data_IF_105088300995
#
_entry.id   IF_105088300995
#
_cell.length_a   1.000
_cell.length_b   1.000
_cell.length_c   1.000
_cell.angle_alpha   90.00
_cell.angle_beta   90.00
_cell.angle_gamma   90.00
#
_symmetry.space_group_name_H-M   'P 1'
#
loop_
_entity.id
_entity.type
_entity.pdbx_description
1 polymer ?
#
# COMPACT_ATOMS: atom_id res chain seq x y z
N UNK A 1 32.03 -32.36 -23.51
CA UNK A 1 33.46 -32.40 -23.00
C UNK A 1 33.28 -31.52 -22.25
N UNK A 2 34.48 -31.12 -21.49
CA UNK A 2 34.91 -30.20 -20.77
C UNK A 2 35.46 -29.17 -21.66
N UNK A 3 35.00 -27.88 -21.19
CA UNK A 3 35.97 -26.83 -21.99
C UNK A 3 36.20 -25.98 -20.70
N UNK A 4 37.69 -25.42 -21.40
CA UNK A 4 37.99 -24.28 -20.99
C UNK A 4 38.22 -23.22 -22.12
N UNK A 5 37.52 -21.73 -22.07
CA UNK A 5 37.88 -21.21 -23.26
C UNK A 5 38.06 -19.67 -22.37
N UNK A 6 39.19 -18.93 -22.76
CA UNK A 6 40.37 -17.59 -22.49
C UNK A 6 40.14 -17.61 -23.34
N UNK A 7 39.87 -16.16 -23.55
CA UNK A 7 40.20 -15.29 -24.55
C UNK A 7 40.64 -13.37 -24.00
N UNK A 8 41.73 -13.37 -24.22
CA UNK A 8 42.57 -11.84 -23.38
C UNK A 8 42.99 -11.47 -25.17
N UNK A 9 42.30 -10.31 -24.61
CA UNK A 9 43.13 -9.21 -26.07
C UNK A 9 44.01 -7.95 -25.10
N UNK A 10 45.24 -7.15 -26.19
CA UNK A 10 45.43 -5.97 -25.50
C UNK A 10 44.26 -4.64 -25.89
N UNK A 11 43.63 -3.94 -25.35
CA UNK A 11 43.01 -3.17 -25.09
C UNK A 11 41.27 -3.58 -25.22
N UNK A 12 40.72 -3.83 -26.21
CA UNK A 12 39.18 -4.14 -26.45
C UNK A 12 39.31 -5.83 -26.83
N UNK A 13 38.51 -6.47 -26.19
CA UNK A 13 38.42 -8.16 -26.95
C UNK A 13 36.81 -8.36 -26.58
N UNK A 14 36.81 -8.52 -28.38
CA UNK A 14 35.54 -9.16 -28.76
C UNK A 14 35.21 -10.39 -29.46
N UNK A 15 34.28 -11.13 -28.66
CA UNK A 15 33.72 -12.23 -28.92
C UNK A 15 32.55 -12.71 -29.71
N UNK A 16 32.10 -13.08 -30.83
CA UNK A 16 30.95 -13.18 -31.39
C UNK A 16 31.37 -14.71 -31.71
N UNK A 17 30.32 -15.42 -31.17
CA UNK A 17 29.80 -16.78 -31.21
C UNK A 17 29.29 -18.10 -30.14
N UNK A 18 28.25 -19.05 -30.22
CA UNK A 18 28.27 -19.55 -29.11
C UNK A 18 29.08 -20.59 -28.50
N UNK A 19 28.95 -21.26 -27.57
CA UNK A 19 29.56 -22.18 -26.18
C UNK A 19 28.63 -22.34 -25.71
N UNK A 20 28.96 -24.05 -26.01
CA UNK A 20 28.71 -24.83 -25.77
C UNK A 20 29.48 -26.25 -25.04
N UNK A 21 28.72 -26.48 -23.54
CA UNK A 21 30.16 -26.85 -22.95
C UNK A 21 29.02 -28.34 -21.34
N UNK A 22 29.58 -29.74 -21.80
CA UNK A 22 28.91 -30.41 -20.55
C UNK A 22 29.64 -29.60 -19.16
N UNK A 23 30.86 -29.28 -19.12
CA UNK A 23 31.17 -28.33 -17.70
C UNK A 23 32.28 -27.40 -18.58
N UNK A 24 32.05 -26.40 -18.38
CA UNK A 24 32.85 -25.26 -17.86
C UNK A 24 33.20 -24.19 -17.48
N UNK A 25 34.77 -23.42 -17.94
CA UNK A 25 35.16 -22.36 -17.45
C UNK A 25 35.11 -21.43 -19.13
N UNK A 26 34.59 -20.23 -18.52
CA UNK A 26 34.49 -19.26 -19.76
C UNK A 26 34.61 -18.10 -19.32
N UNK A 27 36.25 -17.58 -19.83
CA UNK A 27 36.60 -15.95 -19.12
C UNK A 27 36.41 -15.27 -20.70
N UNK A 28 36.20 -13.99 -20.42
CA UNK A 28 36.66 -13.51 -21.44
C UNK A 28 36.95 -12.16 -20.61
N UNK A 29 37.91 -11.21 -21.20
CA UNK A 29 38.77 -10.05 -20.50
C UNK A 29 39.56 -9.75 -21.02
N UNK A 30 39.45 -8.19 -21.36
CA UNK A 30 40.32 -6.80 -21.44
C UNK A 30 40.66 -5.70 -20.84
N UNK A 31 42.01 -5.19 -21.10
CA UNK A 31 42.24 -3.81 -20.42
C UNK A 31 41.34 -2.62 -20.38
N UNK A 32 40.04 -2.48 -21.45
CA UNK A 32 39.87 -1.92 -22.29
C UNK A 32 37.73 -1.66 -22.18
N UNK A 33 38.09 -2.90 -23.18
CA UNK A 33 36.18 -2.85 -23.12
C UNK A 33 36.28 -4.56 -23.87
N UNK A 34 35.37 -4.90 -23.38
CA UNK A 34 34.78 -6.80 -23.67
C UNK A 34 33.29 -6.72 -24.11
N UNK A 35 33.31 -7.47 -24.76
CA UNK A 35 32.11 -7.46 -25.64
C UNK A 35 32.10 -9.22 -26.30
N UNK A 36 30.71 -9.69 -25.63
CA UNK A 36 31.06 -11.05 -26.14
C UNK A 36 29.15 -10.92 -27.01
N UNK A 37 29.01 -11.58 -27.86
CA UNK A 37 28.01 -11.66 -29.07
C UNK A 37 27.72 -12.80 -28.40
N UNK A 38 26.57 -13.50 -28.54
CA UNK A 38 26.37 -15.10 -28.67
C UNK A 38 25.77 -15.69 -27.41
N UNK A 39 25.36 -17.14 -27.75
CA UNK A 39 25.01 -18.25 -26.75
C UNK A 39 25.58 -18.67 -25.88
N UNK A 40 25.59 -18.99 -24.31
CA UNK A 40 26.41 -19.61 -24.04
C UNK A 40 25.54 -20.39 -23.22
N UNK A 41 25.83 -22.06 -23.84
CA UNK A 41 25.15 -22.85 -22.92
C UNK A 41 26.01 -24.08 -22.12
N UNK A 42 25.66 -24.38 -20.50
CA UNK A 42 26.49 -25.61 -20.18
C UNK A 42 26.00 -25.98 -18.91
N UNK A 43 25.87 -27.84 -18.84
CA UNK A 43 25.24 -28.29 -18.41
C UNK A 43 25.60 -27.80 -16.52
N UNK A 44 27.03 -27.93 -16.56
CA UNK A 44 27.69 -27.26 -15.48
C UNK A 44 28.82 -26.02 -15.67
N UNK A 45 28.75 -24.68 -14.70
CA UNK A 45 30.19 -23.60 -15.68
C UNK A 45 29.82 -22.23 -14.12
N UNK A 46 30.81 -21.97 -14.90
CA UNK A 46 31.56 -20.51 -14.48
C UNK A 46 32.05 -19.75 -15.80
N UNK A 47 31.30 -18.79 -16.04
CA UNK A 47 31.25 -17.76 -16.50
C UNK A 47 31.47 -15.89 -16.35
N UNK A 48 32.71 -15.96 -16.93
CA UNK A 48 33.16 -14.62 -16.54
C UNK A 48 32.84 -13.83 -17.41
N UNK A 49 32.90 -12.67 -17.40
CA UNK A 49 33.04 -11.50 -19.00
C UNK A 49 33.65 -9.88 -17.73
N UNK A 50 35.03 -9.41 -18.16
CA UNK A 50 35.17 -8.42 -16.87
C UNK A 50 36.31 -7.44 -17.70
N UNK A 51 35.64 -6.48 -17.84
CA UNK A 51 36.61 -5.37 -18.21
C UNK A 51 37.03 -3.85 -17.33
N UNK A 52 38.02 -3.03 -17.43
CA UNK A 52 37.91 -2.04 -16.16
C UNK A 52 37.79 -1.19 -16.70
N UNK A 53 37.28 -0.71 -17.94
CA UNK A 53 36.30 0.08 -19.03
C UNK A 53 35.28 -0.40 -19.19
N UNK A 54 34.42 -1.26 -19.99
CA UNK A 54 32.74 -1.63 -20.01
C UNK A 54 32.93 -3.38 -20.29
N UNK A 55 32.04 -3.32 -20.38
CA UNK A 55 31.77 -5.07 -20.43
C UNK A 55 30.27 -5.47 -21.05
N UNK A 56 29.90 -5.73 -22.40
CA UNK A 56 29.02 -5.95 -22.77
C UNK A 56 28.99 -7.42 -22.42
N UNK A 57 27.70 -8.40 -22.31
CA UNK A 57 27.13 -9.20 -22.89
C UNK A 57 25.77 -9.40 -23.69
N UNK A 58 25.88 -9.63 -25.09
CA UNK A 58 24.93 -9.63 -25.61
C UNK A 58 23.91 -10.95 -26.40
N UNK A 59 23.49 -11.75 -25.90
CA UNK A 59 23.19 -13.07 -26.33
C UNK A 59 22.49 -13.42 -24.75
N UNK A 60 22.38 -15.29 -24.97
CA UNK A 60 21.14 -16.09 -23.78
C UNK A 60 22.41 -17.04 -23.77
N UNK A 61 22.34 -17.14 -21.93
CA UNK A 61 23.01 -17.85 -21.21
C UNK A 61 22.02 -18.68 -20.34
N UNK A 62 22.35 -20.21 -20.81
CA UNK A 62 21.39 -21.34 -20.32
C UNK A 62 22.03 -22.40 -19.55
N UNK A 63 21.97 -22.60 -18.10
CA UNK A 63 22.48 -23.37 -17.52
C UNK A 63 21.92 -24.57 -16.31
N UNK A 64 22.33 -25.96 -16.45
CA UNK A 64 21.68 -26.30 -15.55
C UNK A 64 22.47 -26.30 -14.06
N UNK A 65 23.30 -25.83 -13.80
CA UNK A 65 24.38 -25.12 -12.55
C UNK A 65 25.19 -24.61 -13.11
N UNK A 66 24.68 -23.11 -12.84
CA UNK A 66 25.86 -22.03 -13.27
C UNK A 66 26.04 -20.76 -12.24
N UNK A 67 27.11 -20.47 -12.56
CA UNK A 67 27.60 -18.86 -11.97
C UNK A 67 28.13 -18.21 -12.66
N UNK A 68 27.21 -17.26 -13.18
CA UNK A 68 27.39 -15.89 -14.07
C UNK A 68 27.67 -14.44 -13.79
N UNK A 69 29.09 -14.04 -14.13
CA UNK A 69 29.60 -12.70 -13.70
C UNK A 69 30.32 -12.12 -14.48
N UNK A 70 29.32 -10.72 -15.08
CA UNK A 70 29.59 -9.84 -15.41
C UNK A 70 30.49 -8.73 -15.21
N UNK A 71 31.37 -7.92 -14.80
CA UNK A 71 31.89 -6.72 -13.87
C UNK A 71 32.56 -5.95 -15.05
N UNK A 72 32.35 -4.71 -15.08
CA UNK A 72 32.94 -3.58 -15.38
C UNK A 72 33.14 -2.49 -14.12
N UNK A 73 34.52 -1.57 -13.97
CA UNK A 73 34.55 -0.55 -13.39
C UNK A 73 33.62 0.51 -13.97
N UNK A 74 33.54 0.35 -14.93
CA UNK A 74 32.46 1.67 -15.79
C UNK A 74 31.45 1.32 -15.80
N UNK A 75 31.16 0.84 -17.07
CA UNK A 75 29.49 -0.10 -17.31
C UNK A 75 29.38 -1.10 -17.84
N UNK A 76 28.87 -2.28 -16.68
CA UNK A 76 28.22 -3.67 -17.73
C UNK A 76 26.93 -3.59 -17.83
N UNK A 77 26.46 -4.12 -18.66
CA UNK A 77 25.65 -4.52 -20.13
C UNK A 77 24.99 -5.81 -20.13
N UNK A 78 24.19 -6.51 -19.81
CA UNK A 78 23.68 -7.71 -20.14
C UNK A 78 22.62 -7.70 -20.52
N UNK A 79 22.40 -7.93 -22.20
CA UNK A 79 21.22 -7.67 -23.13
C UNK A 79 20.67 -9.08 -23.64
N UNK A 80 20.04 -10.22 -22.75
CA UNK A 80 19.80 -11.16 -23.18
C UNK A 80 18.36 -12.19 -22.21
N UNK A 81 18.47 -13.53 -22.61
CA UNK A 81 18.07 -14.44 -21.38
C UNK A 81 18.82 -15.29 -20.65
N UNK A 82 18.77 -15.22 -19.25
CA UNK A 82 19.46 -16.29 -18.52
C UNK A 82 18.62 -17.32 -17.73
N UNK A 83 18.61 -18.37 -18.47
CA UNK A 83 17.92 -19.62 -17.96
C UNK A 83 19.39 -20.68 -16.90
N UNK A 84 18.37 -20.71 -15.71
CA UNK A 84 19.28 -21.75 -14.87
C UNK A 84 18.29 -22.70 -13.64
N UNK A 85 18.83 -24.12 -13.98
CA UNK A 85 18.42 -24.80 -12.87
C UNK A 85 18.59 -24.43 -11.26
N UNK A 86 20.31 -24.22 -11.04
CA UNK A 86 20.43 -23.65 -10.39
C UNK A 86 21.37 -22.55 -10.61
N UNK A 87 21.66 -21.63 -10.20
CA UNK A 87 22.40 -20.47 -10.92
C UNK A 87 22.77 -19.11 -9.39
N UNK A 88 23.70 -18.78 -9.76
CA UNK A 88 24.25 -17.35 -8.88
C UNK A 88 24.66 -16.41 -10.13
N UNK A 89 23.72 -15.31 -10.27
CA UNK A 89 24.22 -14.46 -11.21
C UNK A 89 24.35 -13.14 -10.70
N UNK A 90 25.54 -12.60 -11.15
CA UNK A 90 25.89 -11.26 -10.68
C UNK A 90 26.64 -10.40 -11.57
N UNK A 91 25.54 -9.24 -11.72
CA UNK A 91 25.90 -8.08 -12.72
C UNK A 91 26.85 -7.02 -11.99
N UNK A 92 27.85 -6.38 -12.11
CA UNK A 92 28.46 -5.52 -10.94
C UNK A 92 29.45 -4.18 -12.16
N UNK A 93 28.93 -3.24 -11.29
CA UNK A 93 30.04 -1.92 -12.12
C UNK A 93 29.95 -0.97 -10.94
N UNK A 94 31.01 -0.05 -10.83
CA UNK A 94 31.00 0.82 -10.20
C UNK A 94 30.11 2.16 -11.21
N UNK A 95 30.14 2.36 -11.96
CA UNK A 95 29.50 3.21 -13.09
C UNK A 95 28.08 2.91 -12.96
N UNK A 96 27.72 2.26 -14.11
CA UNK A 96 26.33 1.73 -13.94
C UNK A 96 26.33 0.38 -14.70
N UNK A 97 25.21 -0.25 -14.17
CA UNK A 97 24.82 -1.68 -14.40
C UNK A 97 23.27 -2.20 -15.15
N UNK A 98 23.29 -2.45 -16.15
CA UNK A 98 22.10 -3.00 -16.82
C UNK A 98 22.36 -4.14 -17.42
N UNK A 99 21.07 -4.47 -17.05
CA UNK A 99 20.32 -5.78 -17.02
C UNK A 99 19.14 -5.81 -18.17
N UNK A 100 19.11 -5.92 -19.39
CA UNK A 100 17.79 -5.88 -20.27
C UNK A 100 17.65 -7.56 -21.11
N UNK A 101 16.10 -8.33 -20.52
CA UNK A 101 16.31 -9.41 -20.50
C UNK A 101 15.37 -10.05 -19.57
N UNK A 102 15.49 -11.72 -19.93
CA UNK A 102 14.36 -12.33 -18.85
C UNK A 102 15.59 -13.39 -18.30
N UNK A 103 14.74 -13.38 -16.75
CA UNK A 103 15.85 -14.36 -15.68
C UNK A 103 14.97 -15.74 -15.83
N UNK A 104 14.94 -16.74 -15.97
CA UNK A 104 14.51 -18.21 -15.43
C UNK A 104 15.32 -18.46 -14.46
N UNK A 105 14.55 -19.41 -13.84
CA UNK A 105 15.64 -20.25 -12.40
C UNK A 105 14.86 -20.73 -11.59
N UNK A 106 15.11 -22.65 -11.22
CA UNK A 106 14.45 -23.41 -10.49
C UNK A 106 14.58 -22.75 -9.07
N UNK A 107 16.61 -22.83 -8.75
CA UNK A 107 16.99 -22.44 -7.43
C UNK A 107 18.11 -21.29 -7.61
N UNK A 108 17.65 -19.74 -7.35
CA UNK A 108 18.60 -18.96 -7.97
C UNK A 108 18.93 -17.49 -7.07
N UNK A 109 20.35 -17.28 -7.04
CA UNK A 109 20.05 -15.92 -6.72
C UNK A 109 20.82 -15.02 -7.84
N UNK A 110 19.96 -13.71 -8.09
CA UNK A 110 20.38 -12.82 -8.99
C UNK A 110 20.79 -11.09 -8.26
N UNK A 111 22.29 -10.93 -8.06
CA UNK A 111 22.47 -9.53 -7.81
C UNK A 111 22.70 -8.81 -9.07
N UNK A 112 22.36 -7.52 -8.82
CA UNK A 112 22.32 -6.94 -10.16
C UNK A 112 23.29 -5.24 -9.15
N UNK A 113 24.19 -4.99 -8.93
CA UNK A 113 24.80 -3.68 -7.91
C UNK A 113 25.43 -2.87 -8.94
N UNK A 114 25.13 -1.52 -8.36
CA UNK A 114 26.28 -0.39 -9.42
C UNK A 114 26.13 0.79 -8.36
N UNK A 115 27.13 1.28 -7.89
CA UNK A 115 27.14 2.88 -6.93
C UNK A 115 26.51 3.54 -7.51
N UNK A 116 26.66 3.95 -8.70
CA UNK A 116 26.02 4.70 -9.62
C UNK A 116 24.60 4.69 -10.04
N UNK A 117 24.27 3.73 -11.17
CA UNK A 117 22.75 3.21 -11.18
C UNK A 117 22.50 2.25 -11.87
N UNK A 118 21.80 1.44 -11.37
CA UNK A 118 21.18 -0.07 -11.69
C UNK A 118 19.74 -0.35 -12.08
N UNK A 119 19.94 -1.28 -13.44
CA UNK A 119 18.57 -1.18 -14.08
C UNK A 119 18.40 -2.58 -14.43
N UNK A 120 17.47 -2.94 -13.98
CA UNK A 120 16.58 -4.28 -14.38
C UNK A 120 15.78 -4.07 -15.21
N UNK A 121 15.67 -4.02 -16.73
CA UNK A 121 14.25 -4.52 -17.42
C UNK A 121 14.17 -5.48 -18.40
N UNK A 122 13.19 -6.44 -17.59
CA UNK A 122 12.87 -7.31 -18.14
C UNK A 122 12.20 -8.49 -16.50
N UNK A 123 12.01 -9.58 -17.29
CA UNK A 123 11.10 -11.04 -16.37
C UNK A 123 12.12 -11.58 -15.84
N UNK A 124 11.35 -12.07 -14.40
CA UNK A 124 12.19 -12.99 -13.65
C UNK A 124 11.24 -14.08 -13.18
N UNK A 125 11.60 -14.64 -13.20
CA UNK A 125 10.62 -16.01 -12.85
C UNK A 125 12.25 -17.09 -11.77
N UNK A 126 11.40 -17.42 -10.97
CA UNK A 126 11.99 -18.53 -9.76
C UNK A 126 11.11 -18.99 -9.12
N UNK A 127 11.33 -20.58 -9.19
CA UNK A 127 11.03 -21.54 -7.88
C UNK A 127 11.15 -21.03 -6.80
N UNK A 128 12.54 -20.91 -6.08
CA UNK A 128 13.01 -20.68 -5.38
C UNK A 128 14.31 -19.54 -5.15
N UNK A 129 13.98 -18.17 -5.23
CA UNK A 129 14.74 -17.10 -5.89
C UNK A 129 15.10 -15.96 -4.55
N UNK A 130 16.47 -15.43 -4.58
CA UNK A 130 16.45 -14.17 -3.86
C UNK A 130 17.13 -13.48 -4.95
N UNK A 131 16.46 -12.34 -5.28
CA UNK A 131 16.92 -11.13 -6.13
C UNK A 131 16.71 -9.97 -5.40
N UNK A 132 18.31 -9.22 -5.70
CA UNK A 132 18.33 -8.18 -5.45
C UNK A 132 19.21 -7.34 -6.03
N UNK A 133 18.30 -6.40 -6.31
CA UNK A 133 18.58 -5.07 -7.06
C UNK A 133 19.40 -3.64 -6.14
N UNK A 134 20.15 -3.60 -6.27
CA UNK A 134 20.74 -2.39 -5.25
C UNK A 134 21.83 -1.03 -6.49
N UNK A 135 21.47 -0.12 -5.93
CA UNK A 135 22.43 0.97 -6.49
C UNK A 135 22.51 2.12 -5.29
N UNK A 136 23.56 2.61 -4.52
CA UNK A 136 23.46 3.94 -3.65
C UNK A 136 23.18 5.20 -4.60
N UNK A 137 22.67 5.21 -5.99
CA UNK A 137 22.27 6.90 -6.61
C UNK A 137 20.86 5.90 -7.34
N UNK A 138 20.59 5.02 -7.74
CA UNK A 138 19.76 4.99 -8.38
C UNK A 138 18.88 3.52 -8.79
N UNK A 139 18.25 3.12 -8.53
CA UNK A 139 17.53 1.39 -8.47
C UNK A 139 16.27 1.35 -9.33
N UNK A 140 16.47 0.56 -10.62
CA UNK A 140 14.94 0.58 -10.99
C UNK A 140 14.86 -1.02 -11.87
N UNK A 141 13.63 -1.06 -11.52
CA UNK A 141 13.31 -2.49 -12.24
C UNK A 141 11.83 -2.12 -13.27
N UNK A 142 11.86 -2.63 -14.04
CA UNK A 142 11.20 -2.55 -15.10
C UNK A 142 10.49 -3.82 -15.48
N UNK A 143 9.83 -4.52 -14.95
CA UNK A 143 9.31 -5.73 -15.78
C UNK A 143 8.14 -7.03 -14.60
N UNK A 144 8.08 -7.93 -15.05
CA UNK A 144 7.02 -8.78 -14.36
C UNK A 144 8.19 -9.91 -13.03
N UNK A 145 8.09 -9.67 -11.91
CA UNK A 145 8.62 -11.07 -10.95
C UNK A 145 7.32 -12.06 -10.53
N UNK A 146 7.88 -13.07 -11.15
CA UNK A 146 7.03 -14.67 -10.47
C UNK A 146 7.62 -15.34 -9.81
N UNK A 147 7.22 -15.76 -8.90
CA UNK A 147 8.24 -16.76 -7.87
C UNK A 147 7.10 -17.75 -7.19
N UNK A 148 7.49 -19.06 -6.88
CA UNK A 148 7.19 -19.82 -5.83
C UNK A 148 7.31 -19.66 -4.55
N UNK A 149 9.02 -19.76 -3.81
CA UNK A 149 9.11 -18.92 -3.29
C UNK A 149 10.54 -17.99 -2.86
N UNK A 150 10.21 -16.61 -2.68
CA UNK A 150 10.89 -15.69 -2.93
C UNK A 150 11.45 -14.84 -1.87
N UNK A 151 12.60 -14.38 -1.80
CA UNK A 151 12.89 -12.77 -1.92
C UNK A 151 13.41 -11.66 -2.80
N UNK A 152 12.89 -10.49 -3.22
CA UNK A 152 13.01 -9.77 -3.58
C UNK A 152 13.02 -8.14 -2.82
N UNK A 153 14.29 -7.85 -3.20
CA UNK A 153 14.69 -6.91 -2.53
C UNK A 153 15.38 -5.39 -3.85
N UNK A 154 14.64 -4.52 -3.85
CA UNK A 154 15.45 -3.20 -4.57
C UNK A 154 15.61 -2.01 -3.54
N UNK A 155 16.63 -1.52 -3.39
CA UNK A 155 17.08 -0.90 -2.30
C UNK A 155 18.39 0.19 -3.37
N UNK A 156 17.68 1.72 -2.37
CA UNK A 156 18.57 2.43 -3.28
C UNK A 156 18.85 3.69 -2.44
N UNK A 157 19.75 4.48 -2.08
CA UNK A 157 19.84 5.61 -0.99
C UNK A 157 19.17 6.78 -1.99
N UNK A 158 19.53 7.48 -3.02
CA UNK A 158 18.90 8.16 -3.92
C UNK A 158 17.03 7.79 -4.11
N UNK A 159 17.22 7.08 -5.21
CA UNK A 159 15.33 6.91 -5.27
C UNK A 159 15.71 4.80 -5.96
N UNK A 160 14.30 4.21 -5.72
CA UNK A 160 13.75 3.21 -5.69
C UNK A 160 12.85 2.93 -6.67
N UNK A 161 12.59 2.63 -7.67
CA UNK A 161 11.63 2.69 -8.67
C UNK A 161 11.10 1.23 -9.09
N UNK A 162 10.06 0.79 -8.75
CA UNK A 162 9.52 -0.20 -9.47
C UNK A 162 8.59 -0.55 -10.44
N UNK A 163 8.19 -0.65 -11.15
CA UNK A 163 7.06 -0.77 -12.42
C UNK A 163 7.05 -2.23 -13.17
N UNK A 164 6.30 -2.66 -12.60
CA UNK A 164 5.40 -3.98 -13.38
C UNK A 164 5.24 -5.14 -11.97
N UNK A 165 5.21 -6.26 -12.46
CA UNK A 165 4.10 -7.40 -10.88
C UNK A 165 4.93 -8.07 -10.93
N UNK A 166 4.53 -7.98 -9.66
CA UNK A 166 4.90 -9.24 -8.44
C UNK A 166 4.39 -10.06 -7.94
N UNK A 167 4.26 -11.31 -8.82
CA UNK A 167 3.55 -12.67 -8.19
C UNK A 167 4.33 -13.68 -7.44
N UNK A 168 3.86 -13.94 -6.18
CA UNK A 168 4.26 -15.19 -5.52
C UNK A 168 3.64 -15.72 -4.84
N UNK A 169 4.14 -17.29 -4.52
CA UNK A 169 3.42 -18.76 -3.75
C UNK A 169 3.57 -18.13 -2.05
N UNK A 170 5.26 -17.69 -1.59
CA UNK A 170 5.44 -17.43 -0.30
C UNK A 170 6.30 -16.09 -0.67
N UNK A 171 6.55 -15.11 -0.23
CA UNK A 171 7.41 -13.87 -0.59
C UNK A 171 7.64 -12.75 0.52
N UNK A 172 8.58 -12.71 0.42
CA UNK A 172 8.97 -11.18 0.68
C UNK A 172 9.53 -10.13 0.07
N UNK A 173 8.98 -9.02 0.05
CA UNK A 173 8.98 -7.97 -1.21
C UNK A 173 9.17 -6.75 -0.39
N UNK A 174 10.62 -6.73 -0.21
CA UNK A 174 11.22 -4.82 0.23
C UNK A 174 11.70 -4.21 -1.18
N UNK A 175 11.21 -2.73 -1.23
CA UNK A 175 11.39 -1.67 -1.62
C UNK A 175 11.94 -0.76 -0.75
N UNK A 176 13.26 -0.32 -0.89
CA UNK A 176 13.98 0.75 0.33
C UNK A 176 14.73 2.15 -0.18
N UNK A 177 14.14 3.22 -0.19
CA UNK A 177 14.80 4.24 -0.61
C UNK A 177 14.82 5.11 0.40
N UNK A 178 15.82 6.26 1.19
CA UNK A 178 16.13 7.19 1.64
C UNK A 178 15.99 8.31 1.10
N UNK A 179 16.02 8.64 0.14
CA UNK A 179 14.79 9.31 -0.94
C UNK A 179 13.66 9.57 -1.11
N UNK A 180 13.08 8.64 -2.68
CA UNK A 180 12.04 8.20 -3.03
C UNK A 180 11.83 6.86 -3.05
N UNK A 181 11.13 5.82 -2.89
CA UNK A 181 10.64 4.82 -3.27
C UNK A 181 9.14 4.71 -3.69
N UNK A 182 8.77 4.06 -4.98
CA UNK A 182 7.65 4.08 -6.23
C UNK A 182 7.71 2.62 -6.66
N UNK A 183 6.38 2.20 -5.99
CA UNK A 183 6.20 1.00 -7.03
C UNK A 183 5.13 1.00 -7.79
N UNK A 184 4.87 0.82 -9.07
CA UNK A 184 3.75 1.45 -9.90
C UNK A 184 3.73 -0.35 -10.51
N UNK A 185 2.35 -1.01 -10.11
CA UNK A 185 1.95 -2.49 -10.98
C UNK A 185 1.10 -3.16 -9.53
N UNK A 186 1.04 -4.33 -9.85
CA UNK A 186 0.22 -4.99 -9.20
C UNK A 186 1.15 -6.34 -8.09
N UNK A 187 0.53 -6.72 -7.21
CA UNK A 187 1.09 -7.15 -5.75
C UNK A 187 -0.02 -8.39 -5.94
N UNK A 188 0.43 -10.05 -6.21
CA UNK A 188 -0.40 -11.02 -5.89
C UNK A 188 0.59 -11.72 -5.19
N UNK A 189 -0.15 -12.45 -3.92
CA UNK A 189 0.57 -13.48 -2.98
C UNK A 189 -0.30 -14.34 -2.33
N UNK A 190 0.28 -15.84 -2.41
CA UNK A 190 -0.30 -16.33 -1.59
C UNK A 190 -0.21 -16.33 0.16
N UNK A 191 1.15 -15.92 0.37
CA UNK A 191 1.77 -15.80 1.83
C UNK A 191 2.78 -14.80 1.54
N UNK A 192 2.51 -13.85 2.20
CA UNK A 192 3.31 -12.62 1.90
C UNK A 192 3.40 -11.82 2.94
N UNK A 193 4.75 -10.86 2.72
CA UNK A 193 5.38 -10.00 3.68
C UNK A 193 5.46 -8.58 2.89
N UNK A 194 4.87 -7.49 2.03
CA UNK A 194 5.63 -6.63 1.41
C UNK A 194 5.48 -5.21 2.08
N UNK A 195 7.12 -4.65 1.73
CA UNK A 195 7.22 -3.62 2.65
C UNK A 195 7.66 -2.50 1.38
N UNK A 196 7.21 -1.29 1.48
CA UNK A 196 7.96 -0.59 0.70
C UNK A 196 7.83 0.88 1.72
N UNK A 197 9.12 1.28 2.28
CA UNK A 197 9.96 2.10 2.33
C UNK A 197 11.00 3.11 2.35
N UNK A 198 10.58 4.49 2.68
CA UNK A 198 11.49 5.87 2.39
C UNK A 198 11.21 6.95 3.07
N UNK A 199 12.07 7.26 4.28
CA UNK A 199 12.37 8.44 4.61
C UNK A 199 11.62 9.68 4.51
N UNK A 200 12.21 10.18 2.50
CA UNK A 200 11.56 11.21 1.98
C UNK A 200 9.75 10.97 1.58
N UNK A 201 9.77 10.07 0.61
CA UNK A 201 8.21 9.63 0.45
C UNK A 201 7.86 7.79 -0.46
N UNK A 202 7.37 7.54 -0.53
CA UNK A 202 6.46 6.10 -0.17
C UNK A 202 5.17 6.12 -1.07
N UNK A 203 5.26 6.46 -2.64
CA UNK A 203 4.36 5.87 -3.58
C UNK A 203 4.11 4.72 -3.93
N UNK A 204 2.73 4.13 -3.68
CA UNK A 204 2.10 2.56 -4.49
C UNK A 204 1.02 3.13 -5.29
N UNK A 205 1.20 2.96 -6.29
CA UNK A 205 0.21 2.66 -7.72
C UNK A 205 0.05 1.32 -8.13
N UNK A 206 -1.01 1.03 -7.61
CA UNK A 206 -1.70 -0.28 -8.49
C UNK A 206 -2.47 -1.23 -7.18
N UNK A 207 -2.35 -2.59 -7.67
CA UNK A 207 -3.29 -3.39 -7.10
C UNK A 207 -2.52 -4.42 -6.20
N UNK A 208 -3.24 -4.91 -4.83
CA UNK A 208 -2.47 -5.33 -3.99
C UNK A 208 -3.41 -7.04 -3.76
N UNK A 209 -3.25 -8.11 -3.95
CA UNK A 209 -3.99 -9.63 -3.92
C UNK A 209 -3.33 -10.36 -3.09
N UNK A 210 -4.07 -10.44 -1.57
CA UNK A 210 -3.45 -11.57 -1.03
C UNK A 210 -3.92 -12.90 -0.14
N UNK A 211 -3.69 -14.43 -0.07
CA UNK A 211 -4.58 -15.00 0.95
C UNK A 211 -4.27 -14.73 2.21
N UNK A 212 -3.01 -14.51 2.68
CA UNK A 212 -2.27 -14.23 4.16
C UNK A 212 -1.28 -13.18 3.86
N UNK A 213 -1.53 -12.02 4.03
CA UNK A 213 -0.23 -10.99 3.73
C UNK A 213 -0.31 -9.78 4.82
N UNK A 214 0.99 -9.12 4.81
CA UNK A 214 0.97 -8.34 5.69
C UNK A 214 1.82 -7.55 5.00
N UNK A 215 1.06 -5.86 4.68
CA UNK A 215 1.44 -5.03 3.70
C UNK A 215 1.81 -3.85 4.64
N UNK A 216 2.69 -3.19 4.48
CA UNK A 216 3.37 -2.16 5.04
C UNK A 216 3.68 -0.90 4.12
N UNK A 217 3.30 -0.19 3.94
CA UNK A 217 3.91 1.39 3.43
C UNK A 217 4.21 2.14 4.18
N UNK A 218 5.55 3.08 4.09
CA UNK A 218 5.20 3.93 5.57
C UNK A 218 6.92 4.56 4.90
N UNK A 219 6.44 6.01 5.27
CA UNK A 219 7.37 7.12 5.32
C UNK A 219 7.50 8.16 6.23
N UNK A 220 8.82 9.11 6.77
CA UNK A 220 8.45 9.84 7.35
C UNK A 220 8.04 11.38 6.82
N UNK A 221 8.68 11.75 5.08
CA UNK A 221 7.45 12.68 4.84
C UNK A 221 6.45 11.98 4.62
N UNK A 222 6.00 11.25 3.40
CA UNK A 222 4.60 11.11 3.27
C UNK A 222 4.60 10.13 2.29
N UNK A 223 3.45 9.50 2.89
CA UNK A 223 3.18 7.98 2.20
C UNK A 223 1.73 8.31 1.48
N UNK A 224 1.30 7.35 0.01
CA UNK A 224 0.29 7.25 -0.59
C UNK A 224 0.18 5.49 -1.18
N UNK A 225 -0.77 5.51 -1.26
CA UNK A 225 -1.26 4.43 -1.92
C UNK A 225 -2.33 4.65 -2.99
N UNK A 226 -2.73 4.39 -3.99
CA UNK A 226 -3.12 4.55 -5.18
C UNK A 226 -3.64 3.22 -5.22
N UNK A 227 -4.99 2.50 -5.36
CA UNK A 227 -4.89 1.58 -6.47
C UNK A 227 -6.22 0.53 -4.53
N UNK A 228 -6.34 -0.72 -5.31
CA UNK A 228 -7.33 -1.71 -4.45
C UNK A 228 -6.24 -2.44 -4.06
N UNK A 229 -7.14 -2.76 -2.86
CA UNK A 229 -6.43 -4.16 -1.69
C UNK A 229 -7.55 -4.85 -1.66
N UNK A 230 -7.19 -6.13 -1.95
CA UNK A 230 -7.68 -7.39 -2.01
C UNK A 230 -6.62 -8.50 -0.42
N UNK A 231 -7.63 -9.04 0.46
CA UNK A 231 -7.34 -9.86 1.45
C UNK A 231 -8.03 -10.97 1.81
N UNK A 232 -7.79 -12.44 1.76
CA UNK A 232 -8.48 -13.47 2.67
C UNK A 232 -8.10 -12.88 4.05
N UNK A 233 -7.04 -13.15 4.55
CA UNK A 233 -6.64 -12.77 5.50
C UNK A 233 -5.37 -11.50 6.22
N UNK A 234 -5.81 -10.43 6.39
CA UNK A 234 -4.39 -9.00 6.11
C UNK A 234 -4.51 -8.47 7.42
N UNK A 235 -2.76 -7.87 7.44
CA UNK A 235 -2.80 -6.21 7.51
C UNK A 235 -2.61 -5.54 6.84
N UNK A 236 -3.08 -4.29 6.81
CA UNK A 236 -2.47 -3.25 6.32
C UNK A 236 -2.23 -2.14 6.89
N UNK A 237 -0.95 -1.68 6.62
CA UNK A 237 -0.70 -0.12 7.71
C UNK A 237 0.10 0.70 6.46
N UNK A 238 -0.62 1.79 6.87
CA UNK A 238 -0.30 2.95 5.69
C UNK A 238 0.39 4.06 6.83
N UNK A 239 1.29 4.03 7.02
CA UNK A 239 2.04 4.94 8.06
C UNK A 239 2.94 6.15 7.59
N UNK A 240 2.40 7.41 7.62
CA UNK A 240 3.71 8.78 7.51
C UNK A 240 3.51 9.55 8.11
N UNK A 241 4.68 10.58 9.13
CA UNK A 241 4.79 10.93 10.21
C UNK A 241 4.13 13.16 9.51
N UNK A 242 3.91 12.72 8.00
CA UNK A 242 3.89 14.09 7.60
C UNK A 242 2.11 13.27 7.01
N UNK A 243 2.00 12.79 5.77
CA UNK A 243 0.49 12.93 5.26
C UNK A 243 0.33 11.20 4.70
N UNK A 244 -0.21 10.87 5.15
CA UNK A 244 -0.66 9.09 4.63
C UNK A 244 -2.03 9.48 4.03
N UNK A 245 -2.06 8.93 2.68
CA UNK A 245 -3.10 8.52 1.93
C UNK A 245 -3.30 7.39 0.87
N UNK A 246 -4.74 6.91 1.48
CA UNK A 246 -5.30 6.13 0.63
C UNK A 246 -6.35 6.41 -0.18
N UNK A 247 -5.99 5.77 -1.60
CA UNK A 247 -7.27 6.33 -2.68
C UNK A 247 -7.41 4.63 -3.20
N UNK A 248 -8.53 4.39 -3.02
CA UNK A 248 -8.92 2.96 -3.53
C UNK A 248 -10.07 2.13 -2.89
N UNK A 249 -10.02 0.93 -3.25
CA UNK A 249 -11.03 -0.04 -2.28
C UNK A 249 -10.06 -1.03 -1.65
N UNK A 250 -10.66 -1.44 -0.30
CA UNK A 250 -9.70 -2.27 0.34
C UNK A 250 -11.23 -3.48 0.51
N UNK A 251 -10.43 -4.85 0.07
CA UNK A 251 -11.74 -5.94 0.24
C UNK A 251 -10.80 -6.68 1.66
N UNK A 252 -11.79 -7.64 2.34
CA UNK A 252 -10.83 -8.39 3.15
C UNK A 252 -11.92 -9.41 3.57
N UNK A 253 -11.77 -10.92 4.02
CA UNK A 253 -12.14 -11.94 4.59
C UNK A 253 -11.99 -11.38 6.09
N UNK A 254 -10.67 -11.55 6.35
CA UNK A 254 -10.31 -11.00 7.82
C UNK A 254 -9.15 -9.82 8.27
N UNK A 255 -9.50 -8.48 8.19
CA UNK A 255 -8.48 -8.12 8.28
C UNK A 255 -8.07 -7.18 9.11
N UNK A 256 -7.41 -6.31 9.36
CA UNK A 256 -6.79 -4.95 10.21
C UNK A 256 -6.21 -4.02 9.16
N UNK A 257 -7.05 -2.85 9.35
CA UNK A 257 -6.19 -1.79 8.41
C UNK A 257 -6.05 -0.72 9.05
N UNK A 258 -4.68 -0.05 9.41
CA UNK A 258 -4.70 1.02 9.89
C UNK A 258 -3.68 2.06 8.95
N UNK A 259 -4.62 3.30 9.07
CA UNK A 259 -3.88 4.64 7.82
C UNK A 259 -3.57 5.15 9.22
N UNK A 260 -2.07 5.89 9.54
CA UNK A 260 -1.77 6.67 11.04
C UNK A 260 -0.87 7.39 10.10
N UNK A 261 -1.17 8.81 10.42
CA UNK A 261 -0.24 10.27 9.99
C UNK A 261 -0.25 11.28 11.02
N UNK A 262 0.77 11.53 12.00
CA UNK A 262 0.65 12.56 12.58
C UNK A 262 0.52 13.96 12.20
N UNK A 263 0.62 14.52 11.06
CA UNK A 263 -0.35 15.29 10.42
C UNK A 263 -1.35 15.02 9.60
N UNK A 264 -1.73 14.46 8.51
CA UNK A 264 -2.88 14.14 8.01
C UNK A 264 -2.82 12.92 7.50
N UNK A 265 -4.61 11.99 7.81
CA UNK A 265 -4.74 10.72 7.41
C UNK A 265 -5.71 10.86 6.64
N UNK A 266 -5.42 10.47 5.02
CA UNK A 266 -6.81 10.39 4.15
C UNK A 266 -7.01 9.33 3.42
N UNK A 267 -8.66 8.60 3.44
CA UNK A 267 -8.85 7.57 3.07
C UNK A 267 -9.96 8.06 2.33
N UNK A 268 -9.71 7.63 0.97
CA UNK A 268 -10.84 8.20 -0.35
C UNK A 268 -11.04 6.94 -0.93
N UNK A 269 -12.36 5.69 -0.65
CA UNK A 269 -12.53 4.54 -1.37
C UNK A 269 -13.66 3.75 -0.41
N UNK A 270 -13.89 2.52 -1.08
CA UNK A 270 -14.50 1.63 0.11
C UNK A 270 -14.09 0.69 0.52
N UNK A 271 -14.54 0.37 1.86
CA UNK A 271 -13.71 -0.77 2.61
C UNK A 271 -14.76 -1.77 2.41
N UNK A 272 -14.39 -3.04 2.49
CA UNK A 272 -15.34 -3.90 2.53
C UNK A 272 -14.77 -4.79 3.41
N UNK A 273 -15.41 -5.66 4.80
CA UNK A 273 -15.00 -6.92 5.70
C UNK A 273 -15.22 -7.65 5.84
N UNK A 274 -15.67 -9.29 6.12
CA UNK A 274 -16.15 -10.21 6.43
C UNK A 274 -16.14 -9.87 8.26
N UNK A 275 -14.73 -9.69 8.37
CA UNK A 275 -14.52 -9.55 9.76
C UNK A 275 -13.31 -8.45 10.00
N UNK A 276 -13.14 -7.14 10.04
CA UNK A 276 -12.64 -5.85 10.56
C UNK A 276 -12.21 -4.97 11.38
N UNK A 277 -11.33 -4.55 11.67
CA UNK A 277 -10.96 -3.62 12.22
C UNK A 277 -10.41 -2.39 11.34
N UNK A 278 -10.33 -1.10 11.90
CA UNK A 278 -10.44 -0.59 10.59
C UNK A 278 -9.97 1.07 11.46
N UNK A 279 -8.82 1.71 11.41
CA UNK A 279 -8.53 2.48 12.10
C UNK A 279 -7.67 3.48 11.22
N UNK A 280 -8.63 4.81 11.22
CA UNK A 280 -7.71 5.98 10.80
C UNK A 280 -7.68 7.07 11.67
N UNK A 281 -6.44 7.08 11.75
CA UNK A 281 -5.80 8.38 13.04
C UNK A 281 -5.02 9.11 12.37
N UNK A 282 -4.69 10.14 13.16
CA UNK A 282 -4.43 11.72 12.74
C UNK A 282 -4.41 12.51 14.06
N UNK A 283 -3.06 13.06 14.47
CA UNK A 283 -3.23 14.59 15.69
C UNK A 283 -3.75 15.51 14.78
N UNK A 284 -3.45 15.73 13.32
CA UNK A 284 -4.08 17.04 13.17
C UNK A 284 -5.47 16.92 11.93
N UNK A 285 -5.46 16.21 11.03
CA UNK A 285 -6.85 15.76 10.72
C UNK A 285 -6.95 14.66 10.15
N UNK A 286 -8.10 13.89 10.10
CA UNK A 286 -8.22 12.41 10.03
C UNK A 286 -10.06 12.42 8.65
N UNK A 287 -9.77 11.85 7.37
CA UNK A 287 -10.68 12.09 6.71
C UNK A 287 -10.85 10.83 5.75
N UNK A 288 -12.28 10.38 6.26
CA UNK A 288 -12.86 9.19 5.70
C UNK A 288 -13.89 9.38 4.47
N UNK A 289 -13.15 9.90 2.90
CA UNK A 289 -14.51 9.54 1.96
C UNK A 289 -14.80 8.41 1.53
N UNK A 290 -16.25 7.67 1.44
CA UNK A 290 -16.37 6.45 0.95
C UNK A 290 -17.36 5.75 1.91
N UNK A 291 -17.46 4.39 1.83
CA UNK A 291 -18.67 3.34 1.71
C UNK A 291 -17.70 2.70 2.31
N UNK A 292 -18.20 1.95 4.23
CA UNK A 292 -17.54 0.93 5.08
C UNK A 292 -18.99 0.04 4.48
N UNK A 293 -18.39 -1.19 4.56
CA UNK A 293 -19.42 -2.30 4.58
C UNK A 293 -18.92 -3.42 5.56
N UNK A 294 -19.61 -3.92 6.45
CA UNK A 294 -19.01 -5.31 7.10
C UNK A 294 -19.89 -6.16 8.02
N UNK A 295 -19.49 -7.33 7.72
CA UNK A 295 -20.25 -8.38 8.85
C UNK A 295 -20.15 -8.21 10.20
N UNK A 296 -19.36 -7.87 10.75
CA UNK A 296 -18.78 -7.85 11.97
C UNK A 296 -17.21 -6.72 11.83
N UNK A 297 -18.02 -5.46 12.33
CA UNK A 297 -16.73 -4.42 12.36
C UNK A 297 -16.10 -3.90 13.65
N UNK A 298 -14.86 -3.58 13.64
CA UNK A 298 -14.84 -2.19 14.29
C UNK A 298 -14.36 -0.82 13.59
N UNK A 299 -14.95 0.28 13.10
CA UNK A 299 -14.04 1.19 12.43
C UNK A 299 -14.30 2.07 13.64
N UNK A 300 -12.88 2.69 13.58
CA UNK A 300 -12.50 4.23 14.19
C UNK A 300 -11.57 5.10 13.63
N UNK A 301 -12.14 6.49 12.96
CA UNK A 301 -12.14 7.18 13.13
C UNK A 301 -12.07 8.43 14.26
N UNK A 302 -9.95 8.99 14.61
CA UNK A 302 -9.85 9.63 15.56
C UNK A 302 -9.15 10.93 15.04
N UNK A 303 -9.36 11.69 15.30
CA UNK A 303 -8.46 12.96 15.50
C UNK A 303 -8.40 14.02 16.27
N UNK A 304 -7.16 14.60 16.96
CA UNK A 304 -7.14 15.57 18.28
C UNK A 304 -7.95 16.70 17.59
N UNK A 305 -7.30 17.30 16.16
CA UNK A 305 -8.02 18.46 15.94
C UNK A 305 -9.11 18.54 15.00
N UNK A 306 -9.84 17.84 13.45
CA UNK A 306 -10.51 17.22 13.06
C UNK A 306 -10.90 16.08 12.31
N UNK A 307 -11.88 15.17 12.55
CA UNK A 307 -12.27 13.70 12.27
C UNK A 307 -13.50 14.35 11.24
N UNK A 308 -13.46 13.80 10.12
CA UNK A 308 -14.76 13.69 8.77
C UNK A 308 -14.49 12.45 8.34
N UNK A 309 -16.11 12.33 8.37
CA UNK A 309 -16.56 11.23 7.78
C UNK A 309 -17.49 11.05 6.45
N UNK A 310 -17.46 11.29 5.23
CA UNK A 310 -18.35 11.22 4.21
C UNK A 310 -18.68 10.16 3.45
N UNK A 311 -20.06 9.71 3.84
CA UNK A 311 -20.22 8.40 3.11
C UNK A 311 -20.80 7.39 4.01
N UNK A 312 -21.09 6.27 3.40
CA UNK A 312 -22.20 5.08 3.74
C UNK A 312 -21.20 4.15 4.65
N UNK A 313 -22.49 3.23 5.68
CA UNK A 313 -21.62 2.82 6.94
C UNK A 313 -22.88 1.60 6.70
N UNK A 314 -22.37 0.44 6.30
CA UNK A 314 -23.46 -0.50 6.50
C UNK A 314 -22.72 -2.03 7.53
N UNK A 315 -23.04 -2.38 8.58
CA UNK A 315 -22.68 -3.05 9.21
C UNK A 315 -23.74 -4.36 9.73
N UNK A 316 -23.70 -5.74 10.07
CA UNK A 316 -24.26 -6.68 10.28
C UNK A 316 -23.65 -6.87 11.77
N UNK A 317 -22.95 -6.93 11.98
CA UNK A 317 -22.74 -6.50 13.69
C UNK A 317 -21.57 -5.38 14.17
N UNK A 318 -21.28 -4.01 14.26
CA UNK A 318 -20.54 -3.04 14.00
C UNK A 318 -20.07 -2.11 15.63
N UNK A 319 -19.13 -1.72 15.76
CA UNK A 319 -18.82 -0.57 16.42
C UNK A 319 -18.34 0.49 15.71
N UNK A 320 -18.73 1.66 15.46
CA UNK A 320 -18.54 2.81 14.79
C UNK A 320 -18.07 3.91 15.49
N UNK A 321 -16.97 4.27 15.52
CA UNK A 321 -16.44 5.33 16.47
C UNK A 321 -15.92 5.96 15.38
N UNK A 322 -16.39 7.90 15.71
CA UNK A 322 -16.09 9.15 15.11
C UNK A 322 -16.06 9.77 16.55
N UNK A 323 -14.65 10.33 16.59
CA UNK A 323 -13.81 11.21 18.08
C UNK A 323 -12.77 12.10 17.67
N UNK A 324 -13.26 13.40 17.74
CA UNK A 324 -12.36 14.48 17.86
C UNK A 324 -12.44 15.67 19.01
N UNK A 325 -11.47 15.77 19.46
CA UNK A 325 -11.54 17.13 20.69
C UNK A 325 -12.04 18.30 20.39
N UNK A 326 -11.31 18.42 18.94
CA UNK A 326 -11.81 19.78 18.08
C UNK A 326 -13.07 19.56 17.14
N UNK A 327 -13.22 19.15 16.47
CA UNK A 327 -14.49 19.06 15.73
C UNK A 327 -14.81 17.21 15.04
N UNK A 328 -16.09 17.35 14.78
CA UNK A 328 -16.43 15.52 14.40
C UNK A 328 -17.70 15.98 13.02
N UNK A 329 -17.66 15.25 12.14
CA UNK A 329 -18.38 15.35 11.03
C UNK A 329 -18.48 13.95 10.59
N UNK A 330 -19.90 13.90 10.66
CA UNK A 330 -20.58 12.70 9.71
C UNK A 330 -21.54 12.82 8.69
N UNK A 331 -21.08 13.36 7.45
CA UNK A 331 -22.09 13.33 6.06
C UNK A 331 -22.10 12.37 5.38
N UNK A 332 -23.44 11.48 5.41
CA UNK A 332 -24.05 9.97 4.92
C UNK A 332 -24.65 9.36 5.77
N UNK A 333 -24.98 8.10 5.30
CA UNK A 333 -25.95 6.92 6.09
C UNK A 333 -25.30 6.04 6.72
N UNK A 334 -26.11 5.72 7.84
CA UNK A 334 -25.83 4.69 8.77
C UNK A 334 -26.56 3.46 9.03
N UNK A 335 -26.72 2.39 7.97
CA UNK A 335 -27.10 1.02 8.06
C UNK A 335 -26.50 0.28 9.02
N UNK A 336 -27.06 -0.64 10.30
CA UNK A 336 -26.56 -1.50 11.02
C UNK A 336 -27.47 -2.77 11.75
N UNK A 337 -27.38 -4.02 11.45
CA UNK A 337 -28.69 -4.95 11.80
C UNK A 337 -28.19 -4.99 13.60
N UNK A 338 -26.92 -4.68 14.36
CA UNK A 338 -26.81 -4.95 15.55
C UNK A 338 -25.34 -3.47 15.85
N UNK A 339 -25.73 -2.64 16.28
CA UNK A 339 -24.53 -1.89 16.65
C UNK A 339 -24.17 -0.47 17.71
N UNK A 340 -23.26 -0.25 17.68
CA UNK A 340 -22.83 0.78 18.19
C UNK A 340 -22.43 2.02 17.55
N UNK A 341 -22.94 3.06 17.27
CA UNK A 341 -22.16 4.46 17.13
C UNK A 341 -22.35 5.13 17.92
N UNK A 342 -20.80 6.39 17.80
CA UNK A 342 -20.56 7.24 18.85
C UNK A 342 -20.08 8.05 17.87
N UNK A 343 -20.81 9.32 18.02
CA UNK A 343 -19.69 10.38 17.19
C UNK A 343 -20.09 11.49 18.62
N UNK A 344 -18.66 11.53 18.43
CA UNK A 344 -18.01 12.01 19.85
C UNK A 344 -17.15 13.59 20.10
N UNK A 345 -17.16 14.92 20.42
CA UNK A 345 -16.59 15.69 20.39
C UNK A 345 -16.54 17.12 21.11
N UNK A 346 -16.24 17.11 22.31
CA UNK A 346 -15.45 18.49 23.26
C UNK A 346 -16.38 19.90 22.43
N UNK A 347 -15.18 19.97 21.43
CA UNK A 347 -16.27 21.25 20.87
C UNK A 347 -17.14 21.16 20.01
N UNK A 348 -17.32 20.59 18.32
CA UNK A 348 -19.03 20.63 17.82
C UNK A 348 -18.99 18.95 17.13
N UNK A 349 -19.96 18.42 17.19
CA UNK A 349 -20.35 17.72 16.24
C UNK A 349 -21.46 17.81 15.40
N UNK A 350 -21.30 17.29 14.38
CA UNK A 350 -22.37 17.49 13.17
C UNK A 350 -22.57 15.90 12.64
N UNK A 351 -23.74 15.71 12.38
CA UNK A 351 -24.49 14.62 11.90
C UNK A 351 -25.03 15.03 10.92
N UNK A 352 -24.89 14.90 9.43
CA UNK A 352 -25.91 14.95 8.20
C UNK A 352 -26.00 13.88 7.94
N UNK A 353 -27.50 13.29 7.69
CA UNK A 353 -27.79 11.64 6.79
C UNK A 353 -28.69 11.14 7.97
N UNK A 354 -28.73 9.71 7.23
CA UNK A 354 -29.71 8.61 7.79
C UNK A 354 -29.41 7.47 8.53
N UNK A 355 -29.71 7.44 9.98
CA UNK A 355 -29.69 6.26 10.54
C UNK A 355 -30.64 5.19 10.70
N UNK A 356 -30.14 4.25 10.21
CA UNK A 356 -30.96 3.01 10.32
C UNK A 356 -30.81 1.69 11.39
N UNK A 357 -31.18 1.31 12.36
CA UNK A 357 -30.64 0.46 13.08
C UNK A 357 -32.16 -0.83 13.39
N UNK A 358 -31.26 -2.49 13.09
CA UNK A 358 -32.18 -3.26 13.72
C UNK A 358 -32.31 -3.34 14.96
N UNK A 359 -31.26 -3.56 16.09
CA UNK A 359 -30.58 -3.06 16.96
C UNK A 359 -29.62 -2.38 17.39
N UNK A 360 -29.68 -1.33 18.29
CA UNK A 360 -28.39 -0.30 18.68
C UNK A 360 -28.63 0.65 19.32
N UNK A 361 -27.46 1.03 19.24
CA UNK A 361 -27.17 2.66 20.45
C UNK A 361 -26.30 3.49 19.71
N UNK A 362 -27.13 4.55 19.67
CA UNK A 362 -26.42 5.89 18.65
C UNK A 362 -26.25 6.96 19.56
N UNK A 363 -24.87 7.48 19.57
CA UNK A 363 -25.02 8.71 20.66
C UNK A 363 -24.55 9.58 19.91
N UNK A 364 -24.52 10.73 19.59
CA UNK A 364 -23.95 12.10 19.42
C UNK A 364 -23.68 12.83 20.54
N UNK A 365 -22.32 13.56 20.90
CA UNK A 365 -21.89 13.72 22.23
C UNK A 365 -21.44 15.20 21.86
N UNK A 366 -21.62 16.28 22.01
CA UNK A 366 -20.65 17.43 22.23
C UNK A 366 -21.32 18.61 23.12
N UNK A 367 -20.21 18.80 24.04
CA UNK A 367 -20.16 19.41 25.24
C UNK A 367 -20.53 21.13 25.00
N UNK A 368 -19.88 21.74 23.37
CA UNK A 368 -19.76 22.61 22.78
C UNK A 368 -21.56 22.57 22.19
N UNK A 369 -21.20 22.22 20.82
CA UNK A 369 -22.24 22.26 19.65
C UNK A 369 -22.42 21.25 19.39
N UNK A 370 -23.81 20.80 19.16
CA UNK A 370 -24.38 19.46 18.77
C UNK A 370 -25.26 19.72 17.50
N UNK A 371 -24.95 19.10 16.14
CA UNK A 371 -26.42 19.51 15.23
C UNK A 371 -26.45 17.68 14.62
N UNK A 372 -27.53 17.49 14.48
CA UNK A 372 -28.26 16.28 13.86
C UNK A 372 -29.06 17.10 12.78
N UNK A 373 -29.36 16.70 11.58
CA UNK A 373 -29.97 16.87 10.37
C UNK A 373 -29.98 15.27 9.50
N UNK A 374 -31.47 15.19 9.63
CA UNK A 374 -31.56 13.65 9.01
C UNK A 374 -32.71 12.87 9.68
N UNK A 375 -32.87 11.51 9.52
CA UNK A 375 -33.78 10.71 9.38
C UNK A 375 -33.30 9.60 10.79
N UNK A 376 -33.72 9.03 11.70
CA UNK A 376 -33.46 8.44 12.49
C UNK A 376 -34.36 7.09 12.49
N UNK A 377 -34.32 5.62 12.16
CA UNK A 377 -35.25 4.81 11.83
C UNK A 377 -34.71 3.74 12.66
N UNK A 378 -35.19 2.96 13.93
CA UNK A 378 -34.78 1.80 14.77
C UNK A 378 -35.77 1.00 15.32
N UNK A 379 -35.65 -0.36 15.22
CA UNK A 379 -36.40 -1.66 15.44
C UNK A 379 -36.59 -1.85 17.27
N UNK A 380 -35.10 -1.77 17.39
CA UNK A 380 -35.11 -2.12 19.25
C UNK A 380 -33.70 -1.36 19.53
N UNK A 381 -33.50 -0.09 20.33
CA UNK A 381 -32.29 0.84 20.48
C UNK A 381 -32.85 2.26 21.52
N UNK A 382 -31.70 2.51 21.28
CA UNK A 382 -31.51 4.18 22.65
C UNK A 382 -30.94 4.79 21.33
N UNK A 383 -30.95 6.31 21.31
CA UNK A 383 -30.64 7.42 20.36
C UNK A 383 -30.72 8.28 21.40
N UNK A 384 -29.68 8.93 21.68
CA UNK A 384 -29.12 9.74 23.04
C UNK A 384 -28.68 10.66 21.60
N UNK A 385 -28.87 12.00 22.26
CA UNK A 385 -28.17 13.13 21.87
C UNK A 385 -27.95 14.23 23.31
N UNK A 386 -26.35 14.61 23.09
CA UNK A 386 -26.41 15.32 24.63
C UNK A 386 -25.31 16.57 24.12
N UNK A 387 -25.97 17.44 24.56
CA UNK A 387 -25.39 18.79 24.56
C UNK A 387 -25.28 19.55 26.13
N UNK A 388 -24.23 20.07 26.31
CA UNK A 388 -24.01 20.79 27.46
C UNK A 388 -23.76 22.27 27.83
N UNK A 389 -23.61 22.98 26.81
CA UNK A 389 -23.29 24.34 26.58
C UNK A 389 -24.28 25.21 26.06
N UNK A 390 -24.86 26.42 26.45
CA UNK A 390 -25.27 27.51 26.31
C UNK A 390 -25.48 28.34 24.68
N UNK A 391 -25.13 27.44 23.73
CA UNK A 391 -24.49 27.98 22.53
C UNK A 391 -25.75 27.19 21.04
N UNK A 392 -26.57 27.39 20.42
CA UNK A 392 -27.62 26.92 19.46
C UNK A 392 -27.28 25.86 19.29
N UNK A 393 -28.50 24.94 19.52
CA UNK A 393 -28.59 23.59 19.14
C UNK A 393 -29.41 23.83 18.11
N UNK A 394 -29.43 23.26 16.77
CA UNK A 394 -30.48 23.30 15.87
C UNK A 394 -30.80 21.61 15.68
N UNK A 395 -32.24 21.62 15.36
CA UNK A 395 -32.44 20.44 14.78
C UNK A 395 -33.60 20.53 13.73
N UNK A 396 -33.05 19.07 12.93
CA UNK A 396 -34.74 18.72 11.86
C UNK A 396 -34.48 17.72 11.49
N UNK A 397 -35.13 16.56 12.33
CA UNK A 397 -35.32 15.10 12.63
C UNK A 397 -36.83 14.87 12.40
N UNK A 398 -36.66 13.88 11.28
CA UNK A 398 -37.70 13.13 11.00
C UNK A 398 -37.46 11.99 11.61
N UNK A 399 -38.28 11.78 12.89
CA UNK A 399 -38.12 10.04 13.50
C UNK A 399 -39.91 9.43 13.15
N UNK A 400 -39.07 8.15 13.34
CA UNK A 400 -39.93 6.62 13.34
C UNK A 400 -39.67 5.80 13.78
N UNK A 401 -40.08 5.25 15.10
CA UNK A 401 -39.10 4.52 16.06
C UNK A 401 -40.45 3.41 16.11
N UNK A 402 -40.55 2.44 16.47
CA UNK A 402 -41.08 1.30 17.53
C UNK A 402 -40.35 0.89 18.88
N UNK A 403 -39.77 1.97 19.80
CA UNK A 403 -39.04 1.73 20.75
C UNK A 403 -38.99 3.25 21.65
N UNK A 404 -38.37 3.03 22.84
CA UNK A 404 -38.12 3.93 23.62
C UNK A 404 -36.78 4.98 23.18
N UNK A 405 -37.45 6.22 23.41
CA UNK A 405 -36.69 7.21 22.94
C UNK A 405 -36.50 8.47 23.96
N UNK A 406 -35.24 8.93 24.23
CA UNK A 406 -34.95 9.82 25.18
C UNK A 406 -34.38 11.13 24.72
N UNK A 407 -35.24 12.23 24.53
CA UNK A 407 -34.76 13.23 24.26
C UNK A 407 -34.45 14.12 25.51
N UNK A 408 -33.12 14.20 25.86
CA UNK A 408 -33.00 15.18 27.47
C UNK A 408 -32.97 16.39 26.81
N UNK A 409 -34.24 16.88 26.84
CA UNK A 409 -34.29 18.36 26.67
C UNK A 409 -34.05 19.66 27.86
N UNK A 410 -32.67 20.24 27.90
CA UNK A 410 -32.99 21.15 28.61
C UNK A 410 -33.80 22.27 27.61
N UNK A 411 -34.65 23.13 28.50
CA UNK A 411 -35.11 24.31 28.25
C UNK A 411 -33.94 25.49 28.27
N UNK A 412 -33.83 26.65 27.20
CA UNK A 412 -34.87 27.41 26.90
C UNK A 412 -34.37 28.66 25.25
N UNK A 413 -35.26 28.71 25.15
CA UNK A 413 -35.88 29.40 23.96
C UNK A 413 -34.41 30.42 23.08
N UNK A 414 -34.55 30.42 21.70
CA UNK A 414 -35.41 31.54 20.97
C UNK A 414 -35.88 31.68 19.30
N UNK A 415 -36.88 31.59 19.41
CA UNK A 415 -37.30 31.23 18.08
C UNK A 415 -38.29 32.72 17.28
N UNK A 416 -37.33 33.34 16.63
CA UNK A 416 -38.01 34.63 16.31
C UNK A 416 -38.58 34.11 15.14
N UNK A 417 -40.18 34.36 15.10
CA UNK A 417 -41.02 34.54 14.09
C UNK A 417 -41.96 35.95 14.24
N UNK A 418 -41.70 37.23 13.59
CA UNK A 418 -43.26 37.80 13.34
C UNK A 418 -44.12 37.07 12.49
N UNK A 419 -45.22 37.70 13.25
CA UNK A 419 -46.56 37.65 12.48
C UNK A 419 -47.48 37.61 12.96
N UNK A 420 -48.69 38.72 13.11
CA UNK A 420 -49.92 38.68 13.60
C UNK A 420 -50.60 37.49 13.75
N UNK A 421 -51.64 36.93 14.59
CA UNK A 421 -53.25 37.04 14.26
C UNK A 421 -53.99 37.09 15.63
N UNK A 422 -55.15 37.99 16.10
CA UNK A 422 -56.25 38.23 16.72
C UNK A 422 -56.77 37.11 17.03
N UNK A 423 -57.37 37.26 18.36
CA UNK A 423 -58.71 36.77 18.65
C UNK A 423 -58.64 36.40 20.29
N UNK A 424 -58.90 37.07 21.34
CA UNK A 424 -59.93 37.12 22.10
C UNK A 424 -60.91 36.29 22.91
N UNK A 425 -61.16 36.16 23.99
CA UNK A 425 -61.87 35.38 24.65
C UNK A 425 -61.20 34.87 26.28
N UNK A 426 -61.71 35.71 27.30
CA UNK A 426 -62.51 36.10 28.11
C UNK A 426 -62.76 35.11 29.63
N UNK A 427 -62.14 35.10 30.86
CA UNK A 427 -62.63 34.49 32.20
C UNK A 427 -62.74 35.51 32.91
N UNK A 428 -63.48 36.22 33.39
CA UNK A 428 -64.14 36.34 34.81
C UNK A 428 -63.73 36.00 35.87
N UNK A 429 -63.50 37.22 37.04
CA UNK A 429 -64.41 37.67 37.54
C UNK A 429 -62.98 38.59 38.12
#
# INVERSE_FOLDING_TARGET
GRGKHLLSAPGSAVHAGSIASGRGKHLLSAPGSAVHAGSIASGRGKHLLSAPGSAVHAGSIASGRGKHLLSAPGSAVHAGSIASGRGKHLLSAPGSAVHAGSIASGRGKHLLSAPGSAVHAGSIASGRGKHLLSAPGSAVHAGSIASGRGKHLLSAPGSAVHAGSIASGRGKHLLSAPGSAVHAGSIASGRGKHLLSAPGSAVHAGSIASGRGKHLLSAPGSAVHAGSIASGRGKHLLSAPGSAVHAGSIASGRGKHLLSAPGSAVHAGSIASGRGKHLLSAPGSAVHAGSIASGRGKHLLSAPGSAVHAGSIASGRGKHLLSAPGSAVHAGSIASGRGKHLLSAPGSAVHAGSIASGRGKHLLSAPGSAVHAGSIASGRGKHLLSTAGGGGSAHACEFVARGNCSVLRLRELATVHMRNEKLKGCWEM
#
